data_IF_842924541204
#
_entry.id   IF_842924541204
#
_cell.length_a   1.000
_cell.length_b   1.000
_cell.length_c   1.000
_cell.angle_alpha   90.00
_cell.angle_beta   90.00
_cell.angle_gamma   90.00
#
_symmetry.space_group_name_H-M   'P 1'
#
loop_
_entity.id
_entity.type
_entity.pdbx_description
1 polymer ?
#
# COMPACT_ATOMS: atom_id res chain seq x y z
N UNK A 1 -20.18 7.54 0.74
CA UNK A 1 -20.56 7.56 2.34
C UNK A 1 -20.16 5.92 2.33
N UNK A 2 -19.64 5.22 3.27
CA UNK A 2 -19.42 3.79 3.71
C UNK A 2 -20.96 3.08 4.33
N UNK A 3 -21.43 2.24 3.36
CA UNK A 3 -22.37 1.38 4.03
C UNK A 3 -21.98 0.29 5.48
N UNK A 4 -23.20 -0.17 5.83
CA UNK A 4 -21.97 -0.93 7.34
C UNK A 4 -22.00 -1.82 6.94
N UNK A 5 -21.47 -2.58 5.62
CA UNK A 5 -21.21 -3.89 5.23
C UNK A 5 -19.47 -3.23 4.65
N UNK A 6 -19.44 -2.27 4.33
CA UNK A 6 -18.30 -1.38 4.10
C UNK A 6 -17.04 -1.66 5.25
N UNK A 7 -18.06 -0.34 6.36
CA UNK A 7 -17.35 -0.63 7.84
C UNK A 7 -16.66 -1.86 8.52
N UNK A 8 -17.94 -3.34 8.27
CA UNK A 8 -17.62 -4.50 8.62
C UNK A 8 -16.62 -5.35 7.98
N UNK A 9 -16.48 -5.07 6.97
CA UNK A 9 -15.28 -5.67 5.97
C UNK A 9 -13.77 -4.98 6.30
N UNK A 10 -13.94 -2.99 6.41
CA UNK A 10 -12.53 -2.66 7.08
C UNK A 10 -12.53 -3.18 8.34
N UNK A 11 -13.41 -3.27 9.72
CA UNK A 11 -13.10 -3.62 10.97
C UNK A 11 -12.53 -5.12 11.15
N UNK A 12 -12.61 -5.97 10.20
CA UNK A 12 -12.59 -7.39 9.98
C UNK A 12 -11.44 -7.50 9.37
N UNK A 13 -10.99 -6.92 8.71
CA UNK A 13 -9.09 -6.73 8.12
C UNK A 13 -8.85 -6.09 9.36
N UNK A 14 -8.62 -4.97 9.86
CA UNK A 14 -8.18 -4.48 10.86
C UNK A 14 -7.57 -5.59 12.20
N UNK A 15 -8.67 -6.19 12.53
CA UNK A 15 -8.34 -7.18 13.63
C UNK A 15 -7.37 -9.02 12.92
N UNK A 16 -7.76 -9.00 11.50
CA UNK A 16 -6.81 -9.96 10.86
C UNK A 16 -5.35 -9.83 10.97
N UNK A 17 -5.09 -8.57 10.78
CA UNK A 17 -3.05 -7.69 10.89
C UNK A 17 -3.02 -7.61 12.48
N UNK A 18 -4.04 -7.20 13.38
CA UNK A 18 -3.69 -7.61 15.02
C UNK A 18 -3.21 -8.45 15.54
N UNK A 19 -4.08 -9.84 15.07
CA UNK A 19 -3.46 -11.42 15.53
C UNK A 19 -1.63 -11.20 15.05
N UNK A 20 -1.60 -11.24 13.93
CA UNK A 20 0.39 -11.42 13.98
C UNK A 20 0.82 -10.26 14.20
N UNK A 21 0.10 -9.33 14.80
CA UNK A 21 0.83 -8.65 15.42
C UNK A 21 0.93 -8.85 17.08
N UNK A 22 0.57 -9.49 17.77
CA UNK A 22 0.82 -10.49 18.73
C UNK A 22 0.37 -9.56 20.01
N UNK A 23 -0.26 -8.56 19.76
CA UNK A 23 -0.37 -7.37 21.12
C UNK A 23 0.40 -6.47 21.40
N UNK A 24 1.38 -6.15 19.59
CA UNK A 24 2.31 -5.35 20.30
C UNK A 24 1.47 -4.12 20.04
N UNK A 25 1.63 -2.72 20.99
CA UNK A 25 1.04 -1.63 20.23
C UNK A 25 1.70 -0.55 20.18
N UNK A 26 3.39 -1.02 20.30
CA UNK A 26 4.46 0.42 19.71
C UNK A 26 5.25 -0.37 18.86
N UNK A 27 5.98 0.24 17.68
CA UNK A 27 6.19 -0.17 16.57
C UNK A 27 5.71 -1.81 16.19
N UNK A 28 4.31 -1.70 15.61
CA UNK A 28 4.03 -2.80 15.17
C UNK A 28 4.61 -2.95 13.78
N UNK A 29 4.73 -4.67 14.09
CA UNK A 29 5.10 -5.36 12.80
C UNK A 29 4.67 -5.04 11.58
N UNK A 30 3.20 -4.51 12.09
CA UNK A 30 2.09 -4.73 10.50
C UNK A 30 1.41 -3.06 11.29
N UNK A 31 1.44 -1.99 10.55
CA UNK A 31 0.56 -0.52 10.34
C UNK A 31 -0.34 -1.46 9.30
N UNK A 32 -1.83 -1.00 10.11
CA UNK A 32 -3.08 -0.82 9.78
C UNK A 32 -3.57 0.16 9.08
N UNK A 33 -3.61 1.17 8.61
CA UNK A 33 -4.19 2.53 7.99
C UNK A 33 -5.85 2.74 7.72
N UNK A 34 -6.63 2.74 7.58
CA UNK A 34 -7.81 3.45 7.15
C UNK A 34 -7.50 5.39 6.99
N UNK A 35 -7.54 5.47 5.70
CA UNK A 35 -7.62 7.17 4.99
C UNK A 35 -6.34 7.78 5.73
N UNK A 36 -4.82 7.16 5.09
CA UNK A 36 -4.19 8.00 4.30
C UNK A 36 -4.17 8.13 2.94
N UNK A 37 -3.93 9.51 2.37
CA UNK A 37 -3.88 9.53 0.87
C UNK A 37 -2.55 9.35 0.43
N UNK A 38 -2.48 7.80 -0.88
CA UNK A 38 -1.31 7.73 -1.33
C UNK A 38 -0.75 8.16 -2.44
N UNK A 39 -0.02 8.50 -2.92
CA UNK A 39 0.27 9.08 -4.40
C UNK A 39 0.23 7.45 -5.14
N UNK A 40 -0.41 7.78 -6.43
CA UNK A 40 -0.53 6.55 -7.17
C UNK A 40 1.21 6.62 -8.07
N UNK A 41 1.65 4.87 -8.08
CA UNK A 41 2.96 4.61 -8.80
C UNK A 41 2.89 4.82 -10.15
N UNK A 42 1.97 4.75 -10.65
CA UNK A 42 1.79 5.40 -11.80
C UNK A 42 1.49 6.72 -12.75
N UNK A 43 0.91 7.35 -11.92
CA UNK A 43 0.81 8.54 -12.13
C UNK A 43 1.34 9.58 -11.23
N UNK A 44 1.96 10.37 -11.59
CA UNK A 44 2.64 11.83 -10.98
C UNK A 44 1.41 12.90 -10.78
N UNK A 45 1.62 12.75 -9.34
CA UNK A 45 1.06 13.79 -8.16
C UNK A 45 -0.96 13.21 -7.84
N UNK A 46 -1.07 12.47 -8.75
CA UNK A 46 -2.36 11.55 -8.17
C UNK A 46 -2.68 10.83 -6.87
N UNK A 47 -3.45 11.38 -6.60
CA UNK A 47 -3.57 10.57 -4.32
C UNK A 47 -4.94 9.76 -4.56
N UNK A 48 -4.43 8.97 -3.96
CA UNK A 48 -5.68 7.34 -4.38
C UNK A 48 -6.11 7.35 -2.80
N UNK A 49 -7.61 7.60 -2.11
CA UNK A 49 -8.08 7.12 -1.53
C UNK A 49 -8.51 5.75 -0.64
N UNK A 50 -7.48 5.15 -0.43
CA UNK A 50 -7.61 3.28 -0.44
C UNK A 50 -8.41 3.65 1.12
N UNK A 51 -9.65 2.30 0.69
CA UNK A 51 -10.32 1.96 1.66
C UNK A 51 -9.34 1.64 3.01
N UNK A 52 -8.57 0.86 2.81
CA UNK A 52 -7.75 -0.12 3.97
C UNK A 52 -6.23 0.12 3.61
N UNK A 53 -5.09 0.81 4.01
CA UNK A 53 -3.46 0.24 3.66
C UNK A 53 -2.82 -0.73 4.95
N UNK A 54 -2.31 -1.63 4.43
CA UNK A 54 -1.44 -2.40 5.15
C UNK A 54 0.22 -2.39 4.89
N UNK A 55 0.94 -2.00 5.69
CA UNK A 55 2.46 -1.58 5.28
C UNK A 55 3.15 -2.37 6.44
N UNK A 56 3.97 -3.00 6.33
CA UNK A 56 5.36 -3.68 7.05
C UNK A 56 5.90 -2.15 8.05
N UNK A 57 6.78 -2.41 8.96
CA UNK A 57 7.08 -1.23 10.02
C UNK A 57 8.37 -1.26 9.37
N UNK A 58 8.88 -2.31 8.68
CA UNK A 58 10.32 -2.36 8.25
C UNK A 58 10.20 -2.61 6.49
N UNK A 59 10.75 -2.03 6.04
CA UNK A 59 11.25 -2.81 4.53
C UNK A 59 12.14 -3.08 4.26
N UNK A 60 11.68 -4.34 4.03
CA UNK A 60 12.71 -5.97 4.40
C UNK A 60 13.12 -6.27 2.46
N UNK A 61 12.53 -5.26 1.70
CA UNK A 61 12.44 -5.65 0.44
C UNK A 61 13.62 -4.38 0.00
N UNK A 62 15.22 -5.28 -0.08
CA UNK A 62 15.95 -4.13 -0.59
C UNK A 62 15.98 -3.08 -1.77
N UNK A 63 15.79 -1.86 -1.62
CA UNK A 63 15.28 -0.96 -2.69
C UNK A 63 16.63 -1.88 -3.99
N UNK A 64 15.88 -2.19 -5.39
CA UNK A 64 16.67 -2.52 -6.82
C UNK A 64 17.22 -1.23 -7.10
N UNK A 65 19.31 -1.72 -6.74
CA UNK A 65 20.19 -0.81 -7.22
C UNK A 65 20.19 -0.13 -8.44
N UNK A 66 19.23 -1.08 -9.58
CA UNK A 66 18.78 -0.09 -10.84
C UNK A 66 17.25 0.14 -11.03
N UNK A 67 17.09 1.50 -10.61
CA UNK A 67 15.34 1.79 -10.96
C UNK A 67 14.94 1.51 -12.05
N UNK A 68 13.83 0.71 -12.36
CA UNK A 68 13.05 -0.05 -13.41
C UNK A 68 12.96 1.15 -13.92
N UNK A 69 13.36 0.69 -15.33
CA UNK A 69 13.54 2.02 -16.36
C UNK A 69 12.12 1.56 -17.17
N UNK A 70 10.98 1.45 -16.84
CA UNK A 70 9.84 1.45 -17.32
C UNK A 70 10.08 -0.13 -18.22
N UNK A 71 9.39 -0.51 -19.12
CA UNK A 71 9.27 -1.06 -20.53
C UNK A 71 10.15 -0.38 -21.49
N UNK A 72 10.53 -0.99 -22.44
CA UNK A 72 11.49 0.06 -23.53
C UNK A 72 10.63 0.58 -24.46
N UNK A 73 10.50 1.97 -23.58
CA UNK A 73 9.89 2.54 -25.14
C UNK A 73 10.05 2.12 -26.50
N UNK A 74 8.85 1.56 -27.12
CA UNK A 74 9.47 1.18 -28.44
C UNK A 74 9.23 2.20 -29.60
N UNK A 75 10.22 3.44 -29.07
CA UNK A 75 10.68 3.92 -30.52
C UNK A 75 11.10 3.15 -31.56
N UNK A 76 11.17 2.26 -32.05
CA UNK A 76 11.58 1.46 -33.41
C UNK A 76 11.31 2.99 -34.40
N UNK A 77 11.82 3.72 -34.38
CA UNK A 77 12.24 4.41 -35.89
C UNK A 77 12.87 3.56 -36.61
N UNK A 78 11.25 3.17 -37.55
CA UNK A 78 12.35 2.65 -38.82
C UNK A 78 12.14 3.79 -39.99
N UNK A 79 13.85 4.16 -40.20
CA UNK A 79 13.64 4.83 -41.64
C UNK A 79 12.81 5.64 -42.51
#
# INVERSE_FOLDING_TARGET
MANPEHRAIISYLFKQFDLPNNGVDIDLPIEVYSKPYHFNPTSYGDKIALDVMICPSEVHVPQPSIPYSGPLSSNVNVL
#
